data_IF_913641021400
#
_entry.id   IF_913641021400
#
_cell.length_a   1.000
_cell.length_b   1.000
_cell.length_c   1.000
_cell.angle_alpha   90.00
_cell.angle_beta   90.00
_cell.angle_gamma   90.00
#
_symmetry.space_group_name_H-M   'P 1'
#
loop_
_entity.id
_entity.type
_entity.pdbx_description
1 polymer ?
#
# COMPACT_ATOMS: atom_id res chain seq x y z
N UNK A 1 -4.23 -0.70 19.20
CA UNK A 1 -4.71 -0.59 17.93
C UNK A 1 -3.82 1.04 17.52
N UNK A 2 -3.92 2.10 18.40
CA UNK A 2 -3.35 3.62 18.27
C UNK A 2 -2.10 3.48 17.41
N UNK A 3 -1.26 2.86 17.68
CA UNK A 3 0.53 2.36 16.70
C UNK A 3 0.25 2.82 15.26
N UNK A 4 -0.58 2.33 14.77
CA UNK A 4 -0.72 1.65 13.22
C UNK A 4 -1.15 3.62 12.63
N UNK A 5 -2.06 4.30 13.84
CA UNK A 5 -3.28 5.62 13.41
C UNK A 5 -2.18 6.57 12.51
N UNK A 6 -1.89 6.53 13.38
CA UNK A 6 -0.13 7.65 12.65
C UNK A 6 -0.16 7.48 11.68
N UNK A 7 1.22 6.50 11.44
CA UNK A 7 1.92 6.04 9.77
C UNK A 7 0.96 6.35 8.91
N UNK A 8 -0.09 5.83 9.28
CA UNK A 8 -1.04 5.57 7.96
C UNK A 8 -1.63 6.58 7.91
N UNK A 9 -2.02 7.65 8.36
CA UNK A 9 -2.14 9.25 7.96
C UNK A 9 -0.72 9.84 7.24
N UNK A 10 0.31 9.26 7.89
CA UNK A 10 1.18 10.19 7.41
C UNK A 10 1.82 9.72 6.00
N UNK A 11 1.08 8.19 5.79
CA UNK A 11 1.03 7.91 3.95
C UNK A 11 0.43 8.25 3.00
N UNK A 12 -1.11 8.55 4.04
CA UNK A 12 -1.87 9.24 3.07
C UNK A 12 -1.70 10.78 2.57
N UNK A 13 -1.05 11.35 3.77
CA UNK A 13 -0.63 13.02 3.31
C UNK A 13 0.86 13.48 3.05
N UNK A 14 1.80 12.64 3.28
CA UNK A 14 2.94 12.88 2.23
C UNK A 14 2.39 11.52 1.30
N UNK A 15 2.85 12.03 0.08
CA UNK A 15 2.97 11.31 -0.98
C UNK A 15 4.13 10.60 -1.29
N UNK A 16 3.49 9.33 -0.54
CA UNK A 16 4.81 8.04 0.18
C UNK A 16 4.52 6.93 -0.89
N UNK A 17 5.92 7.04 -1.27
CA UNK A 17 6.02 6.04 -2.55
C UNK A 17 6.32 4.24 -1.62
N UNK A 18 6.35 3.78 -2.74
CA UNK A 18 6.18 2.29 -2.82
C UNK A 18 7.02 1.90 -1.73
N UNK A 19 7.94 2.21 -1.15
CA UNK A 19 9.11 1.50 -0.36
C UNK A 19 8.39 1.62 1.03
N UNK A 20 8.01 3.03 1.44
CA UNK A 20 7.37 3.59 2.32
C UNK A 20 5.81 2.58 2.84
N UNK A 21 5.25 2.45 2.25
CA UNK A 21 3.98 1.83 2.24
C UNK A 21 4.07 0.33 2.36
N UNK A 22 5.62 -0.47 2.08
CA UNK A 22 5.95 -1.86 1.83
C UNK A 22 6.30 -1.45 3.61
N UNK A 23 7.04 -1.17 3.87
CA UNK A 23 7.47 -0.82 5.56
C UNK A 23 6.34 -0.96 5.98
N UNK A 24 5.32 -0.21 6.08
CA UNK A 24 4.10 0.29 7.01
C UNK A 24 3.38 -1.22 6.82
N UNK A 25 3.08 -1.99 5.98
CA UNK A 25 2.10 -3.33 6.02
C UNK A 25 3.50 -4.72 6.37
N UNK A 26 4.57 -4.29 6.23
CA UNK A 26 5.29 -5.25 6.95
C UNK A 26 5.15 -5.00 8.24
N UNK A 27 5.48 -3.85 9.14
CA UNK A 27 5.47 -3.87 9.96
C UNK A 27 3.67 -4.07 10.96
N UNK A 28 2.74 -4.03 9.87
CA UNK A 28 1.11 -4.31 10.18
C UNK A 28 1.38 -6.09 10.41
N UNK A 29 1.85 -6.53 9.31
CA UNK A 29 1.48 -8.07 9.08
C UNK A 29 2.39 -8.70 10.08
N UNK A 30 3.91 -8.21 10.98
CA UNK A 30 4.60 -8.73 11.41
C UNK A 30 4.38 -8.42 13.27
N UNK A 31 4.24 -6.54 13.50
CA UNK A 31 3.73 -6.76 14.57
C UNK A 31 2.31 -6.61 14.96
N UNK A 32 1.16 -6.38 13.94
CA UNK A 32 0.00 -6.71 14.19
C UNK A 32 -0.98 -7.25 14.11
N UNK A 33 0.06 -8.53 13.01
CA UNK A 33 -1.05 -9.97 12.87
C UNK A 33 -0.60 -11.25 13.42
N UNK A 34 1.04 -10.69 14.13
CA UNK A 34 2.14 -11.59 14.58
C UNK A 34 3.09 -13.26 13.73
N UNK A 35 3.09 -12.47 12.28
CA UNK A 35 3.64 -12.92 11.66
C UNK A 35 5.09 -12.68 11.36
N UNK A 36 5.96 -14.06 11.51
CA UNK A 36 7.11 -14.29 11.31
C UNK A 36 7.77 -13.76 10.32
N UNK A 37 8.50 -12.54 9.82
CA UNK A 37 8.79 -12.36 8.33
C UNK A 37 9.66 -12.87 7.62
N UNK A 38 10.57 -13.68 8.51
CA UNK A 38 11.26 -14.93 7.81
C UNK A 38 10.54 -16.29 7.48
N UNK A 39 10.01 -16.92 8.45
CA UNK A 39 9.13 -18.08 8.46
C UNK A 39 7.71 -17.86 7.45
N UNK A 40 6.72 -16.69 7.57
CA UNK A 40 5.63 -16.77 7.36
C UNK A 40 5.19 -15.65 6.30
N UNK A 41 6.60 -15.17 6.32
CA UNK A 41 6.38 -14.06 4.82
C UNK A 41 7.46 -14.75 3.51
N UNK A 42 7.21 -14.49 2.51
CA UNK A 42 8.42 -14.83 1.67
C UNK A 42 8.11 -13.50 0.71
N UNK A 43 8.80 -12.58 -0.04
CA UNK A 43 8.74 -11.22 -0.66
C UNK A 43 8.94 -12.36 -1.82
N UNK A 44 8.89 -11.46 -3.71
CA UNK A 44 8.98 -11.37 -4.62
C UNK A 44 8.46 -12.92 -4.66
N UNK A 45 7.64 -13.31 -4.41
CA UNK A 45 7.03 -14.79 -5.23
C UNK A 45 6.30 -15.06 -6.67
N UNK A 46 7.12 -15.19 -7.41
CA UNK A 46 6.63 -15.75 -8.94
C UNK A 46 5.61 -16.12 -9.04
N UNK A 47 4.28 -15.82 -9.17
CA UNK A 47 2.79 -16.23 -9.50
C UNK A 47 2.58 -15.77 -11.02
N UNK A 48 2.94 -17.04 -11.86
CA UNK A 48 3.43 -17.66 -13.12
C UNK A 48 3.83 -17.24 -14.12
N UNK A 49 3.48 -15.21 -14.17
CA UNK A 49 4.58 -14.27 -15.10
C UNK A 49 4.32 -12.71 -14.20
N UNK A 50 4.34 -12.98 -13.19
CA UNK A 50 4.04 -11.71 -12.32
C UNK A 50 5.16 -12.20 -11.03
N UNK A 51 5.26 -11.32 -10.37
CA UNK A 51 5.80 -11.37 -8.77
C UNK A 51 4.69 -10.55 -7.68
N UNK A 52 4.27 -11.49 -6.97
CA UNK A 52 3.40 -10.61 -6.06
C UNK A 52 4.87 -10.16 -4.76
N UNK A 53 3.97 -8.78 -4.40
CA UNK A 53 4.87 -8.59 -3.25
C UNK A 53 5.17 -9.38 -1.86
N UNK A 54 4.27 -10.05 -1.32
CA UNK A 54 4.85 -11.11 -0.38
C UNK A 54 3.36 -12.45 -0.51
N UNK A 55 4.12 -13.46 -0.47
CA UNK A 55 3.27 -14.49 -0.26
C UNK A 55 2.97 -15.19 1.26
N UNK A 56 1.76 -15.48 1.80
CA UNK A 56 1.63 -15.59 3.28
C UNK A 56 1.94 -16.86 3.10
N UNK A 57 2.60 -18.14 4.13
CA UNK A 57 2.79 -18.86 4.49
C UNK A 57 2.11 -19.61 5.75
N UNK A 58 1.18 -20.34 6.39
CA UNK A 58 1.13 -20.96 7.71
C UNK A 58 1.09 -22.37 7.46
N UNK A 59 1.44 -22.89 8.51
CA UNK A 59 2.10 -24.33 8.33
C UNK A 59 3.14 -24.92 7.24
N UNK A 60 4.00 -23.62 6.79
CA UNK A 60 5.10 -24.14 5.25
C UNK A 60 4.01 -24.19 4.15
N UNK A 61 2.81 -24.17 4.09
CA UNK A 61 1.84 -24.40 2.78
C UNK A 61 1.48 -22.80 2.71
N UNK A 62 1.55 -22.27 1.28
CA UNK A 62 1.32 -20.38 0.84
C UNK A 62 0.06 -20.90 0.55
N UNK A 63 -0.66 -19.61 1.44
CA UNK A 63 -2.45 -19.79 1.44
C UNK A 63 -2.73 -18.33 1.00
N UNK A 64 -1.94 -17.47 0.65
CA UNK A 64 -2.70 -16.21 -0.11
C UNK A 64 -1.10 -15.11 -0.66
N UNK A 65 -1.54 -14.74 -1.59
CA UNK A 65 -0.39 -13.39 -1.94
C UNK A 65 -1.06 -11.97 -1.48
N UNK A 66 -0.34 -11.03 -1.23
CA UNK A 66 -0.37 -9.73 -0.45
C UNK A 66 0.17 -8.67 -2.03
N UNK A 67 -0.25 -7.78 -2.68
CA UNK A 67 0.12 -6.63 -3.20
C UNK A 67 0.03 -5.20 -2.49
N UNK A 68 0.68 -4.64 -2.57
CA UNK A 68 1.04 -3.35 -1.96
C UNK A 68 0.99 -2.51 -3.78
N UNK A 69 -0.07 -1.88 -3.04
CA UNK A 69 -1.01 -0.53 -4.20
C UNK A 69 -0.47 0.54 -3.51
N UNK A 70 -0.30 1.30 -4.30
CA UNK A 70 0.04 2.99 -3.99
C UNK A 70 -1.68 3.56 -4.18
N UNK A 71 -2.24 4.04 -3.06
CA UNK A 71 -3.84 5.05 -2.91
C UNK A 71 -3.52 6.26 -4.33
N UNK A 72 -4.10 5.82 -5.65
CA UNK A 72 -4.14 6.97 -6.40
C UNK A 72 -5.30 7.20 -6.65
N UNK A 73 -5.62 8.34 -6.17
CA UNK A 73 -6.77 9.74 -5.88
C UNK A 73 -7.50 9.71 -7.22
N UNK A 74 -8.22 8.83 -8.24
CA UNK A 74 -8.38 9.33 -9.32
C UNK A 74 -9.94 11.09 -9.53
N UNK A 75 -9.60 11.33 -7.93
CA UNK A 75 -10.27 12.69 -7.99
C UNK A 75 -9.84 14.12 -8.20
N UNK A 76 -8.81 13.60 -8.64
CA UNK A 76 -8.05 15.17 -9.92
C UNK A 76 -8.21 15.55 -11.23
N UNK A 77 -8.85 15.00 -11.71
CA UNK A 77 -9.36 15.67 -12.72
C UNK A 77 -9.04 17.31 -12.90
N UNK A 78 -8.80 17.71 -14.15
CA UNK A 78 -8.52 18.94 -14.07
C UNK A 78 -10.05 19.87 -14.43
N UNK A 79 -10.72 19.31 -13.63
CA UNK A 79 -12.29 20.31 -13.35
C UNK A 79 -12.58 20.96 -12.20
N UNK A 80 -11.69 21.25 -11.53
CA UNK A 80 -11.68 22.71 -10.49
C UNK A 80 -11.08 24.08 -11.22
N UNK A 81 -12.12 24.48 -12.00
CA UNK A 81 -12.57 26.17 -11.93
C UNK A 81 -12.00 26.73 -13.52
N UNK A 82 -12.42 26.74 -14.44
CA UNK A 82 -12.28 27.69 -15.32
C UNK A 82 -13.52 28.54 -15.57
N UNK A 83 -14.04 29.26 -14.40
CA UNK A 83 -15.33 30.01 -14.51
C UNK A 83 -14.59 31.30 -14.32
N UNK A 84 -14.12 32.12 -15.34
CA UNK A 84 -13.57 33.45 -15.64
C UNK A 84 -14.25 34.02 -16.42
N UNK A 85 -15.54 35.03 -15.78
CA UNK A 85 -16.43 35.35 -16.56
C UNK A 85 -15.92 37.06 -17.17
N UNK A 86 -14.87 37.15 -17.03
CA UNK A 86 -14.13 38.39 -18.01
C UNK A 86 -13.38 38.27 -19.31
N UNK A 87 -13.49 37.37 -19.75
CA UNK A 87 -12.86 36.65 -21.41
C UNK A 87 -13.17 37.37 -22.55
N UNK A 88 -14.78 38.15 -22.33
CA UNK A 88 -15.11 38.53 -23.34
C UNK A 88 -15.27 39.70 -23.36
N UNK A 89 -14.43 40.52 -22.68
CA UNK A 89 -14.32 41.98 -22.74
C UNK A 89 -12.86 42.78 -23.31
#
# INVERSE_FOLDING_TARGET
>A
MQRFTRPLHDLLTCDANEGDTRLLITDMLCEGLGYDKFRDLTTEYMVKQDFADYGVRIDKQLIAFIEVAEYRDHHNGPDAGDSDPDRDR
#
